data_IF_055326034472
#
_entry.id   IF_055326034472
#
_cell.length_a   1.000
_cell.length_b   1.000
_cell.length_c   1.000
_cell.angle_alpha   90.00
_cell.angle_beta   90.00
_cell.angle_gamma   90.00
#
_symmetry.space_group_name_H-M   'P 1'
#
loop_
_entity.id
_entity.type
_entity.pdbx_description
1 polymer ?
#
# COMPACT_ATOMS: atom_id res chain seq x y z
N UNK A 1 -12.50 6.66 -1.93
CA UNK A 1 -12.77 5.88 -1.21
C UNK A 1 -11.91 6.35 -0.04
N UNK A 2 -12.63 5.31 1.23
CA UNK A 2 -11.01 5.58 2.22
C UNK A 2 -9.68 4.97 1.60
N UNK A 3 -8.31 5.51 2.13
CA UNK A 3 -7.06 4.77 1.58
C UNK A 3 -7.22 3.92 2.68
N UNK A 4 -6.73 1.97 1.96
CA UNK A 4 -7.17 1.55 3.00
C UNK A 4 -5.81 1.39 4.11
N UNK A 5 -6.10 1.05 5.46
CA UNK A 5 -5.22 1.32 6.73
C UNK A 5 -4.09 -0.11 6.59
N UNK A 6 -2.82 -0.15 7.40
CA UNK A 6 -2.25 -1.09 7.64
C UNK A 6 -2.67 -2.75 7.77
N UNK A 7 -3.65 -2.71 8.73
CA UNK A 7 -4.20 -3.81 8.77
C UNK A 7 -5.04 -4.40 7.05
N UNK A 8 -5.42 -3.63 6.95
CA UNK A 8 -6.59 -4.15 5.88
C UNK A 8 -5.44 -4.14 4.41
N UNK A 9 -4.70 -3.93 4.55
CA UNK A 9 -3.38 -4.16 3.40
C UNK A 9 -2.59 -5.69 3.89
N UNK A 10 -3.11 -6.19 4.89
CA UNK A 10 -2.06 -7.54 5.85
C UNK A 10 -2.45 -8.44 4.70
N UNK A 11 -3.56 -8.59 4.58
CA UNK A 11 -3.88 -10.23 3.93
C UNK A 11 -4.06 -10.47 2.39
N UNK A 12 -4.09 -8.82 1.85
CA UNK A 12 -3.58 -8.82 0.30
C UNK A 12 -2.54 -8.85 0.28
N UNK A 13 -1.20 -8.38 1.10
CA UNK A 13 -0.03 -8.56 0.84
C UNK A 13 0.61 -9.97 1.19
N UNK A 14 0.32 -10.73 2.06
CA UNK A 14 0.39 -12.24 1.87
C UNK A 14 0.32 -12.93 1.07
N UNK A 15 -1.24 -12.84 0.47
CA UNK A 15 -1.62 -13.33 -1.00
C UNK A 15 -0.57 -12.98 -2.38
N UNK A 16 0.08 -11.71 -2.29
CA UNK A 16 1.01 -11.31 -3.46
C UNK A 16 2.18 -12.06 -2.67
N UNK A 17 2.36 -12.02 -1.59
CA UNK A 17 3.94 -12.64 -1.95
C UNK A 17 3.91 -14.17 -1.44
N UNK A 18 2.88 -14.84 -1.61
CA UNK A 18 2.61 -16.06 -1.13
C UNK A 18 2.80 -17.10 -2.09
N UNK A 19 3.54 -16.46 -3.22
CA UNK A 19 4.31 -17.38 -4.44
C UNK A 19 5.93 -17.50 -3.96
N UNK A 20 6.40 -17.02 -2.69
CA UNK A 20 7.34 -16.93 -1.73
C UNK A 20 8.35 -16.06 -2.80
N UNK A 21 7.99 -15.35 -3.69
CA UNK A 21 9.53 -14.87 -4.70
C UNK A 21 9.72 -13.06 -3.71
N UNK A 22 11.04 -12.58 -3.96
CA UNK A 22 11.03 -11.04 -3.33
C UNK A 22 10.55 -10.19 -4.28
N UNK A 23 10.25 -9.37 -3.87
CA UNK A 23 9.28 -8.08 -4.83
C UNK A 23 10.21 -7.08 -3.81
N UNK A 24 10.19 -5.49 -4.71
CA UNK A 24 10.90 -4.54 -4.25
C UNK A 24 9.38 -4.14 -3.06
N UNK A 25 9.47 -2.97 -2.39
CA UNK A 25 8.38 -2.23 -1.85
C UNK A 25 7.77 -1.77 -2.45
N UNK A 26 8.87 -1.07 -3.75
CA UNK A 26 7.83 -0.29 -4.87
C UNK A 26 6.57 -1.28 -5.71
N UNK A 27 7.16 -2.08 -6.10
CA UNK A 27 6.51 -3.26 -6.54
C UNK A 27 5.07 -4.17 -5.75
N UNK A 28 5.74 -4.07 -4.42
CA UNK A 28 4.15 -4.35 -3.69
C UNK A 28 3.34 -3.12 -3.83
N UNK A 29 3.94 -1.56 -3.18
CA UNK A 29 2.76 -0.59 -3.25
C UNK A 29 2.33 -0.73 -4.59
N UNK A 30 2.86 -0.59 -5.86
CA UNK A 30 1.96 -0.26 -6.96
C UNK A 30 1.10 -1.69 -7.23
N UNK A 31 1.18 -2.44 -7.09
CA UNK A 31 0.33 -4.05 -6.91
C UNK A 31 -1.01 -3.80 -5.83
N UNK A 32 -0.44 -3.34 -4.67
CA UNK A 32 -1.73 -3.47 -3.55
C UNK A 32 -2.17 -1.95 -4.26
N UNK A 33 -2.01 -1.29 -4.36
CA UNK A 33 -2.62 0.40 -5.15
C UNK A 33 -3.70 -0.22 -6.38
N UNK A 34 -3.33 -0.97 -6.89
CA UNK A 34 -3.89 -1.39 -8.14
C UNK A 34 -5.15 -2.31 -7.72
N UNK A 35 -4.81 -3.08 -6.54
CA UNK A 35 -5.58 -4.13 -5.99
C UNK A 35 -6.79 -3.20 -6.04
N UNK A 36 -6.59 -2.30 -4.36
CA UNK A 36 -7.64 -1.55 -4.05
C UNK A 36 -7.92 -0.12 -4.65
N UNK A 37 -8.32 -0.37 -5.87
CA UNK A 37 -8.30 0.83 -7.23
C UNK A 37 -7.78 2.04 -6.40
N UNK A 38 -6.81 2.58 -6.13
CA UNK A 38 -6.29 3.78 -5.47
C UNK A 38 -6.51 4.94 -6.97
N UNK A 39 -7.03 5.73 -7.06
CA UNK A 39 -6.41 7.09 -7.72
C UNK A 39 -5.09 7.52 -7.66
N UNK A 40 -4.91 8.02 -8.53
CA UNK A 40 -3.72 8.96 -8.85
C UNK A 40 -3.19 9.91 -7.13
N UNK A 41 -4.76 10.78 -6.99
CA UNK A 41 -4.59 11.51 -5.91
C UNK A 41 -4.46 10.98 -4.44
N UNK A 42 -5.26 9.86 -4.63
CA UNK A 42 -5.42 8.72 -2.91
C UNK A 42 -3.89 8.71 -2.94
N UNK A 43 -3.13 8.06 -3.78
CA UNK A 43 -1.62 7.94 -3.88
C UNK A 43 -0.43 8.99 -3.32
N UNK A 44 -1.20 10.22 -3.97
CA UNK A 44 -0.19 11.48 -3.61
C UNK A 44 -0.84 12.56 -2.17
N UNK A 45 -1.98 11.58 -1.37
CA UNK A 45 -2.10 12.13 -0.02
C UNK A 45 -0.80 11.48 0.93
N UNK A 46 -0.48 12.69 1.82
CA UNK A 46 0.58 12.99 2.80
C UNK A 46 -0.11 12.72 3.78
N UNK A 47 0.38 12.19 4.85
CA UNK A 47 0.31 11.91 6.05
C UNK A 47 0.28 13.64 6.92
N UNK A 48 -0.40 14.28 8.10
CA UNK A 48 -1.07 15.09 8.52
C UNK A 48 0.39 15.66 8.94
N UNK A 49 1.55 14.78 9.51
CA UNK A 49 3.09 15.79 9.08
C UNK A 49 3.62 16.26 7.86
N UNK A 50 2.89 15.69 7.19
CA UNK A 50 3.31 16.24 5.95
C UNK A 50 4.93 15.60 5.14
N UNK A 51 5.18 14.69 5.62
CA UNK A 51 6.55 13.92 5.13
C UNK A 51 6.44 12.30 4.05
N UNK A 52 5.26 11.58 4.74
CA UNK A 52 5.21 10.18 4.10
C UNK A 52 3.82 10.56 3.46
N UNK A 53 3.77 9.62 2.57
CA UNK A 53 2.36 8.99 1.93
C UNK A 53 1.70 8.45 2.68
N UNK A 54 0.30 8.35 3.19
CA UNK A 54 -0.63 7.43 3.58
C UNK A 54 -0.58 6.25 3.71
N UNK A 55 -0.69 6.17 2.28
CA UNK A 55 -0.67 4.19 1.71
C UNK A 55 0.63 4.04 1.44
N UNK A 56 1.68 4.54 1.41
CA UNK A 56 2.85 3.68 1.52
C UNK A 56 3.73 3.72 2.90
N UNK A 57 3.18 4.33 3.94
CA UNK A 57 3.11 4.07 5.30
C UNK A 57 2.36 2.96 5.59
N UNK A 58 0.80 2.73 4.52
CA UNK A 58 0.36 1.86 5.58
C UNK A 58 0.74 0.14 4.67
N UNK A 59 1.21 0.58 3.51
CA UNK A 59 2.23 -0.73 3.15
C UNK A 59 3.15 -1.25 4.10
N UNK A 60 3.96 -0.21 4.37
CA UNK A 60 5.62 -0.08 5.21
C UNK A 60 5.11 -0.64 6.67
N UNK A 61 4.31 -0.63 7.07
CA UNK A 61 3.99 -1.09 8.51
C UNK A 61 2.76 -2.57 8.41
N UNK A 62 2.81 -2.80 7.36
CA UNK A 62 1.77 -4.35 6.95
C UNK A 62 2.82 -5.50 6.75
#
# INVERSE_FOLDING_TARGET
MAIPDYQTCMLPLLKFLGDQHEYSLRETIDHLAAHFKLTEDELKQLLPSGQQVIFDNCVAWA
#
